data_IF_650496997812
#
_entry.id   IF_650496997812
#
_cell.length_a   1.000
_cell.length_b   1.000
_cell.length_c   1.000
_cell.angle_alpha   90.00
_cell.angle_beta   90.00
_cell.angle_gamma   90.00
#
_symmetry.space_group_name_H-M   'P 1'
#
loop_
_entity.id
_entity.type
_entity.pdbx_description
1 polymer ?
#
# COMPACT_ATOMS: atom_id res chain seq x y z
N UNK A 1 9.34 -20.12 25.78
CA UNK A 1 9.44 -20.16 24.52
C UNK A 1 8.75 -20.07 23.28
N UNK A 2 7.62 -20.35 22.87
CA UNK A 2 6.09 -20.81 22.20
C UNK A 2 5.85 -19.77 21.89
N UNK A 3 5.89 -18.45 22.98
CA UNK A 3 5.69 -17.42 22.39
C UNK A 3 5.83 -15.92 21.91
N UNK A 4 7.38 -16.11 21.97
CA UNK A 4 8.30 -15.75 21.38
C UNK A 4 8.34 -16.00 19.49
N UNK A 5 8.22 -17.26 19.59
CA UNK A 5 8.15 -17.68 17.79
C UNK A 5 6.81 -17.46 17.28
N UNK A 6 5.71 -17.69 17.97
CA UNK A 6 4.87 -17.02 17.71
C UNK A 6 4.50 -15.56 17.11
N UNK A 7 5.28 -14.58 18.11
CA UNK A 7 5.48 -13.54 17.85
C UNK A 7 6.26 -13.69 16.67
N UNK A 8 7.08 -14.21 16.08
CA UNK A 8 8.36 -13.65 14.61
C UNK A 8 7.34 -14.42 13.53
N UNK A 9 7.11 -15.40 13.85
CA UNK A 9 6.19 -15.75 12.69
C UNK A 9 4.52 -15.05 12.49
N UNK A 10 3.90 -14.48 13.11
CA UNK A 10 3.13 -14.01 13.04
C UNK A 10 3.62 -12.04 12.37
N UNK A 11 4.45 -11.86 13.44
CA UNK A 11 5.21 -10.47 12.05
C UNK A 11 5.51 -10.80 10.89
N UNK A 12 6.09 -11.62 10.72
CA UNK A 12 6.59 -12.49 9.31
C UNK A 12 5.25 -12.57 8.21
N UNK A 13 4.35 -13.18 8.86
CA UNK A 13 2.94 -13.24 8.22
C UNK A 13 2.51 -12.14 7.86
N UNK A 14 2.37 -10.91 8.62
CA UNK A 14 1.94 -9.79 8.82
C UNK A 14 2.70 -8.52 7.62
N UNK A 15 4.03 -8.78 7.68
CA UNK A 15 4.72 -8.21 6.53
C UNK A 15 4.91 -8.81 5.60
N UNK A 16 4.73 -10.07 5.22
CA UNK A 16 4.40 -10.49 3.79
C UNK A 16 2.76 -10.52 3.45
N UNK A 17 1.88 -10.20 3.86
CA UNK A 17 0.46 -9.87 3.76
C UNK A 17 0.67 -8.12 3.48
N UNK A 18 1.17 -6.86 3.84
CA UNK A 18 1.42 -5.73 3.71
C UNK A 18 1.99 -5.64 2.01
N UNK A 19 3.43 -6.90 2.12
CA UNK A 19 3.65 -6.94 0.89
C UNK A 19 3.03 -7.17 -0.25
N UNK A 20 2.04 -7.76 0.02
CA UNK A 20 0.91 -8.42 -1.01
C UNK A 20 0.28 -7.00 -1.00
N UNK A 21 -0.36 -6.57 -0.20
CA UNK A 21 -1.04 -5.38 -0.64
C UNK A 21 -0.65 -4.44 -0.93
N UNK A 22 0.74 -4.11 -1.13
CA UNK A 22 1.08 -2.73 -1.95
C UNK A 22 1.02 -3.58 -3.69
N UNK A 23 1.60 -4.88 -3.71
CA UNK A 23 1.30 -5.28 -5.19
C UNK A 23 0.18 -5.18 -5.40
N UNK A 24 -0.98 -5.77 -4.73
CA UNK A 24 -2.32 -5.55 -5.28
C UNK A 24 -2.57 -3.85 -5.27
N UNK A 25 -2.00 -2.91 -4.21
CA UNK A 25 -2.40 -1.62 -4.76
C UNK A 25 -2.03 -1.30 -6.37
N UNK A 26 -0.24 -1.55 -6.27
CA UNK A 26 -0.19 -1.26 -8.02
C UNK A 26 -0.80 -1.93 -8.89
N UNK A 27 -1.28 -3.39 -8.92
CA UNK A 27 -2.43 -3.81 -9.95
C UNK A 27 -3.54 -3.36 -10.12
N UNK A 28 -4.57 -2.76 -9.24
CA UNK A 28 -5.28 -2.02 -9.26
C UNK A 28 -5.22 -0.38 -9.48
N UNK A 29 -4.27 0.22 -9.39
CA UNK A 29 -3.95 1.32 -9.91
C UNK A 29 -3.70 1.29 -11.54
N UNK A 30 -3.15 0.29 -11.83
CA UNK A 30 -3.18 -0.18 -13.58
C UNK A 30 -4.16 -0.48 -14.30
N UNK A 31 -4.85 -1.48 -13.15
CA UNK A 31 -5.94 -1.71 -14.42
C UNK A 31 -6.91 -0.25 -14.15
N UNK A 32 -7.11 0.63 -13.09
CA UNK A 32 -8.02 1.92 -12.88
C UNK A 32 -7.58 2.90 -14.76
N UNK A 33 -6.24 3.03 -14.64
CA UNK A 33 -5.42 3.74 -16.21
C UNK A 33 -6.23 2.83 -17.16
N UNK A 34 -6.40 1.68 -17.21
CA UNK A 34 -6.69 1.34 -18.35
C UNK A 34 -8.27 1.33 -18.81
N UNK A 35 -9.15 1.73 -17.84
CA UNK A 35 -10.62 1.73 -17.55
C UNK A 35 -10.87 3.23 -17.67
N UNK A 36 -10.02 3.82 -17.33
CA UNK A 36 -10.05 5.50 -17.86
C UNK A 36 -9.83 5.84 -19.43
N UNK A 37 -9.31 5.00 -19.86
CA UNK A 37 -8.48 5.23 -21.41
C UNK A 37 -9.88 5.86 -22.29
N UNK A 38 -11.13 5.77 -22.49
CA UNK A 38 -11.70 5.94 -23.48
C UNK A 38 -11.97 7.71 -23.96
N UNK A 39 -11.16 8.08 -23.93
CA UNK A 39 -11.02 9.76 -24.88
C UNK A 39 -11.30 9.91 -25.74
N UNK A 40 -12.17 8.84 -26.64
CA UNK A 40 -12.66 9.15 -28.19
C UNK A 40 -14.02 9.77 -27.74
N UNK A 41 -14.89 9.77 -26.97
CA UNK A 41 -16.11 10.57 -26.86
C UNK A 41 -16.36 11.34 -25.53
N UNK A 42 -15.55 11.78 -25.13
CA UNK A 42 -16.00 12.52 -23.94
C UNK A 42 -14.35 13.27 -23.49
N UNK A 43 -14.43 14.14 -23.32
CA UNK A 43 -13.38 15.16 -22.00
C UNK A 43 -12.72 14.45 -21.71
N UNK A 44 -11.19 14.47 -22.09
CA UNK A 44 -10.48 14.08 -21.52
C UNK A 44 -9.96 15.06 -20.26
N UNK A 45 -9.20 13.77 -19.04
CA UNK A 45 -9.06 13.63 -17.59
C UNK A 45 -7.92 14.54 -17.61
N UNK A 46 -7.27 15.24 -16.21
CA UNK A 46 -6.65 15.87 -16.03
C UNK A 46 -5.57 14.75 -15.69
N UNK A 47 -4.01 14.46 -16.50
CA UNK A 47 -3.16 13.30 -16.13
C UNK A 47 -2.30 13.74 -14.61
N UNK A 48 -2.37 14.34 -14.10
CA UNK A 48 -1.41 15.43 -12.82
C UNK A 48 -2.62 14.45 -11.67
N UNK A 49 -3.30 13.76 -11.77
CA UNK A 49 -4.27 13.12 -10.66
C UNK A 49 -3.66 11.53 -10.65
N UNK A 50 -3.44 10.97 -12.00
CA UNK A 50 -2.54 9.72 -11.95
C UNK A 50 -1.49 9.82 -11.42
N UNK A 51 -1.06 10.62 -11.95
CA UNK A 51 0.86 11.00 -10.94
C UNK A 51 0.91 10.93 -9.94
N UNK A 52 -0.24 11.66 -9.12
CA UNK A 52 -0.85 12.11 -7.70
C UNK A 52 -0.98 10.59 -7.44
N UNK A 53 -1.93 10.27 -8.09
CA UNK A 53 -2.43 8.51 -7.22
C UNK A 53 -1.08 7.58 -7.25
N UNK A 54 -0.39 7.39 -8.29
CA UNK A 54 0.81 6.65 -8.68
C UNK A 54 1.77 7.27 -7.41
N UNK A 55 2.56 8.63 -7.21
CA UNK A 55 2.31 8.96 -6.35
C UNK A 55 2.22 8.59 -4.58
N UNK A 56 0.68 8.64 -3.91
CA UNK A 56 0.37 8.49 -2.79
C UNK A 56 0.45 6.70 -3.05
N UNK A 57 -0.12 6.16 -3.53
CA UNK A 57 -0.47 4.47 -3.85
C UNK A 57 0.99 3.51 -3.73
N UNK A 58 2.18 4.08 -4.01
CA UNK A 58 3.02 3.36 -4.96
C UNK A 58 4.19 3.73 -4.29
N UNK A 59 4.34 5.03 -4.00
CA UNK A 59 5.68 5.33 -3.90
C UNK A 59 5.16 5.76 -1.69
N UNK A 60 4.21 6.45 -2.04
CA UNK A 60 3.38 6.25 -0.29
C UNK A 60 3.46 5.22 0.45
N UNK A 61 2.96 3.94 -0.15
CA UNK A 61 2.98 2.73 0.15
C UNK A 61 4.01 1.57 0.12
N UNK A 62 5.38 2.13 -0.63
CA UNK A 62 6.70 1.83 -0.61
C UNK A 62 7.28 2.35 0.51
N UNK A 63 6.99 3.23 0.85
CA UNK A 63 7.64 4.31 2.03
C UNK A 63 7.07 3.54 3.36
N UNK A 64 5.86 3.20 3.49
CA UNK A 64 5.06 2.74 4.54
C UNK A 64 5.69 1.30 4.70
N UNK A 65 5.74 0.57 3.88
CA UNK A 65 6.62 -0.80 4.34
C UNK A 65 7.64 -1.17 4.45
N UNK A 66 8.68 -0.15 4.15
CA UNK A 66 9.64 0.13 4.71
C UNK A 66 10.38 0.48 5.95
N UNK A 67 9.12 1.37 6.15
CA UNK A 67 9.09 2.34 7.71
C UNK A 67 8.95 0.45 8.75
N UNK A 68 7.54 -0.26 8.35
CA UNK A 68 7.17 -0.74 8.99
C UNK A 68 7.78 -2.36 9.12
N UNK A 69 9.02 -2.59 8.26
CA UNK A 69 9.74 -3.76 8.19
C UNK A 69 10.62 -2.81 8.94
N UNK A 70 11.68 -1.84 9.01
CA UNK A 70 12.49 -1.28 9.65
C UNK A 70 12.13 -1.34 11.07
N UNK A 71 10.44 -0.55 11.47
CA UNK A 71 10.30 -0.85 12.97
C UNK A 71 10.12 -2.42 13.56
N UNK A 72 9.76 -3.09 13.15
CA UNK A 72 9.69 -4.33 13.92
C UNK A 72 11.05 -4.97 13.56
N UNK A 73 12.04 -4.92 13.03
CA UNK A 73 13.16 -5.63 12.69
C UNK A 73 13.83 -5.00 13.90
N UNK A 74 13.59 -3.75 14.28
CA UNK A 74 13.99 -2.94 15.68
C UNK A 74 13.84 -3.81 16.59
N UNK A 75 11.69 -3.29 17.16
CA UNK A 75 11.44 -4.18 18.40
C UNK A 75 11.84 -5.33 18.67
N UNK A 76 12.12 -6.44 17.35
CA UNK A 76 12.63 -7.69 17.75
C UNK A 76 14.08 -7.72 18.03
N UNK A 77 14.72 -7.10 17.62
CA UNK A 77 16.22 -6.89 18.14
C UNK A 77 16.18 -6.62 19.26
N UNK A 78 15.23 -4.97 19.74
CA UNK A 78 15.06 -4.59 21.04
C UNK A 78 14.01 -5.67 22.41
N UNK A 79 14.01 -7.46 21.91
CA UNK A 79 13.13 -8.76 22.31
C UNK A 79 11.76 -7.69 22.98
N UNK A 80 11.47 -6.90 22.01
CA UNK A 80 9.62 -6.38 22.11
C UNK A 80 8.66 -7.01 21.17
N UNK A 81 7.72 -7.15 21.69
CA UNK A 81 6.40 -7.34 20.54
C UNK A 81 6.64 -6.63 19.74
N UNK A 82 6.59 -7.02 18.17
CA UNK A 82 6.71 -6.51 16.84
C UNK A 82 5.53 -6.75 16.38
N UNK A 83 4.64 -7.20 16.60
CA UNK A 83 3.44 -7.79 15.18
C UNK A 83 2.44 -6.08 15.39
N UNK A 84 2.04 -5.91 16.35
CA UNK A 84 1.18 -4.67 16.32
C UNK A 84 1.79 -3.57 14.77
N UNK A 85 3.15 -3.64 15.08
CA UNK A 85 3.60 -2.54 13.53
C UNK A 85 2.99 -2.98 12.63
N UNK A 86 3.22 -4.18 11.85
CA UNK A 86 2.89 -4.34 10.67
C UNK A 86 0.99 -4.65 10.83
N UNK A 87 0.34 -4.99 11.51
CA UNK A 87 -0.87 -4.45 11.73
C UNK A 87 -1.62 -3.11 11.25
N UNK A 88 -0.97 -2.36 12.39
CA UNK A 88 -1.03 -0.98 11.82
C UNK A 88 -0.12 -0.86 10.24
N UNK A 89 0.62 -0.73 10.03
CA UNK A 89 1.34 -0.66 8.38
C UNK A 89 0.22 -1.69 7.24
N UNK A 90 -0.26 -2.20 7.35
CA UNK A 90 -1.40 -3.06 6.91
C UNK A 90 -2.15 -1.64 6.61
N UNK A 91 -3.35 -1.49 7.91
CA UNK A 91 -4.16 -0.33 7.49
C UNK A 91 -3.70 0.91 7.21
N UNK A 92 -2.55 1.44 7.56
CA UNK A 92 -2.52 2.47 6.93
C UNK A 92 -1.93 2.25 4.98
N UNK A 93 -1.64 0.82 4.57
CA UNK A 93 -1.60 0.62 3.20
C UNK A 93 -2.93 0.69 2.62
N UNK A 94 -3.77 0.08 3.47
CA UNK A 94 -5.18 -0.01 2.90
C UNK A 94 -6.03 1.58 2.70
N UNK A 95 -5.52 2.23 3.53
CA UNK A 95 -6.49 4.06 3.21
C UNK A 95 -5.09 4.45 2.28
N UNK A 96 -3.87 4.71 2.09
CA UNK A 96 -3.09 5.13 0.84
C UNK A 96 -4.13 4.39 -0.75
N UNK A 97 -4.59 2.84 -0.54
CA UNK A 97 -5.28 2.21 -1.84
C UNK A 97 -6.09 3.15 -1.92
N UNK A 98 -7.06 3.33 -0.63
CA UNK A 98 -8.46 3.95 -1.18
C UNK A 98 -8.10 5.24 -1.59
N UNK A 99 -7.35 6.07 -0.73
CA UNK A 99 -7.00 7.02 -1.51
C UNK A 99 -6.08 7.23 -2.53
N UNK A 100 -6.03 6.96 -3.46
CA UNK A 100 -5.11 6.59 -4.39
C UNK A 100 -6.27 6.30 -5.95
N UNK A 101 -6.82 5.27 -5.17
CA UNK A 101 -7.85 4.72 -5.82
C UNK A 101 -9.40 6.27 -6.54
N UNK A 102 -9.37 6.77 -5.47
CA UNK A 102 -10.47 7.94 -5.65
C UNK A 102 -9.65 8.90 -6.23
N UNK A 103 -8.43 9.29 -6.18
CA UNK A 103 -7.48 10.06 -7.31
C UNK A 103 -7.63 9.93 -8.25
N UNK A 104 -7.44 8.44 -8.45
CA UNK A 104 -7.70 7.92 -10.19
C UNK A 104 -9.45 8.33 -10.24
N UNK A 105 -10.28 7.90 -9.63
CA UNK A 105 -11.85 8.13 -9.93
C UNK A 105 -12.19 9.81 -10.45
N UNK A 106 -10.81 10.68 -9.60
CA UNK A 106 -11.39 12.09 -10.21
C UNK A 106 -10.29 12.60 -11.16
N UNK A 107 -9.60 11.89 -11.86
CA UNK A 107 -8.75 12.15 -13.26
C UNK A 107 -9.85 12.13 -14.25
N UNK A 108 -11.10 11.33 -14.20
CA UNK A 108 -12.21 10.81 -15.23
C UNK A 108 -11.52 10.13 -16.50
N UNK A 109 -12.13 10.24 -17.90
CA UNK A 109 -11.27 9.29 -18.63
C UNK A 109 -10.23 9.77 -19.29
N UNK A 110 -9.32 9.56 -19.10
CA UNK A 110 -8.02 10.39 -19.87
C UNK A 110 -7.14 9.90 -20.78
#
# INVERSE_FOLDING_TARGET
MSTRRADIAVTIVLLVVHGFLLGATVVLLGLLVMVTDPCGSVRCGDPAWIDRATALGVWGGAAVLIADLALAVYLLARRRRAFFVPIIGCAAQVALAVGAAAMEWMAGPV
#
